data_IF_150228904676
#
_entry.id   IF_150228904676
#
_cell.length_a   1.000
_cell.length_b   1.000
_cell.length_c   1.000
_cell.angle_alpha   90.00
_cell.angle_beta   90.00
_cell.angle_gamma   90.00
#
_symmetry.space_group_name_H-M   'P 1'
#
loop_
_entity.id
_entity.type
_entity.pdbx_description
1 polymer ?
#
# COMPACT_ATOMS: atom_id res chain seq x y z
N UNK A 1 23.93 -9.22 -26.11
CA UNK A 1 24.62 -8.74 -24.50
C UNK A 1 23.29 -7.72 -23.70
N UNK A 2 22.57 -7.43 -24.20
CA UNK A 2 21.62 -6.25 -23.32
C UNK A 2 20.56 -7.74 -22.59
N UNK A 3 20.77 -8.66 -22.73
CA UNK A 3 19.77 -9.90 -21.71
C UNK A 3 19.84 -9.64 -20.61
N UNK A 4 21.20 -9.68 -20.07
CA UNK A 4 21.13 -9.38 -18.31
C UNK A 4 20.99 -8.14 -18.10
N UNK A 5 20.90 -6.74 -18.59
CA UNK A 5 20.53 -5.67 -18.27
C UNK A 5 18.74 -5.67 -17.95
N UNK A 6 17.93 -6.16 -18.93
CA UNK A 6 16.57 -6.44 -19.48
C UNK A 6 16.34 -7.24 -18.13
N UNK A 7 16.69 -8.42 -17.92
CA UNK A 7 16.40 -9.10 -16.72
C UNK A 7 16.48 -8.23 -15.32
N UNK A 8 17.61 -7.53 -15.47
CA UNK A 8 17.75 -7.42 -13.98
C UNK A 8 17.03 -5.71 -13.95
N UNK A 9 16.66 -4.95 -14.62
CA UNK A 9 15.83 -3.88 -15.27
C UNK A 9 13.72 -4.91 -14.29
N UNK A 10 13.60 -5.83 -15.37
CA UNK A 10 12.66 -6.42 -14.50
C UNK A 10 12.36 -6.91 -13.09
N UNK A 11 14.03 -7.63 -12.33
CA UNK A 11 13.66 -7.74 -11.21
C UNK A 11 13.61 -6.60 -10.41
N UNK A 12 14.32 -5.75 -10.81
CA UNK A 12 13.61 -4.43 -9.78
C UNK A 12 12.53 -3.97 -10.05
N UNK A 13 11.87 -4.10 -11.02
CA UNK A 13 10.42 -3.67 -11.53
C UNK A 13 9.67 -4.25 -10.64
N UNK A 14 9.49 -5.70 -10.50
CA UNK A 14 9.00 -6.68 -9.77
C UNK A 14 9.00 -6.35 -8.40
N UNK A 15 10.27 -5.96 -7.63
CA UNK A 15 10.25 -6.51 -6.29
C UNK A 15 9.70 -4.91 -6.15
N UNK A 16 9.96 -3.66 -6.44
CA UNK A 16 9.10 -2.65 -6.14
C UNK A 16 7.51 -2.65 -6.98
N UNK A 17 7.14 -3.63 -7.56
CA UNK A 17 5.81 -3.70 -7.43
C UNK A 17 5.33 -4.75 -6.24
N UNK A 18 6.00 -5.54 -5.98
CA UNK A 18 5.83 -6.42 -4.79
C UNK A 18 5.87 -5.29 -3.22
N UNK A 19 6.83 -4.90 -2.95
CA UNK A 19 6.83 -3.54 -1.95
C UNK A 19 5.60 -2.82 -1.80
N UNK A 20 4.95 -2.17 -2.90
CA UNK A 20 4.06 -1.24 -3.03
C UNK A 20 2.56 -2.15 -2.61
N UNK A 21 2.59 -3.51 -3.36
CA UNK A 21 1.37 -4.09 -3.22
C UNK A 21 1.22 -4.57 -1.41
N UNK A 22 2.27 -5.14 -0.98
CA UNK A 22 2.61 -5.35 0.49
C UNK A 22 2.43 -3.83 1.11
N UNK A 23 2.57 -2.81 1.06
CA UNK A 23 2.51 -1.20 1.67
C UNK A 23 0.67 -0.81 1.50
N UNK A 24 0.18 -1.46 0.26
CA UNK A 24 -1.17 -1.25 -0.14
C UNK A 24 -2.25 -2.11 0.52
N UNK A 25 -1.35 -3.06 1.96
CA UNK A 25 -2.43 -3.98 2.40
C UNK A 25 -2.06 -3.74 3.54
N UNK A 26 -1.20 -3.00 4.25
CA UNK A 26 -0.95 -2.25 5.51
C UNK A 26 -1.91 -1.13 5.46
N UNK A 27 -2.64 -1.11 6.59
CA UNK A 27 -3.24 0.18 7.04
C UNK A 27 -3.25 0.63 8.36
N UNK A 28 -3.01 1.82 8.91
CA UNK A 28 -2.86 2.39 9.97
C UNK A 28 -4.50 2.23 11.09
N UNK A 29 -4.02 1.18 12.25
CA UNK A 29 -5.24 1.06 12.97
C UNK A 29 -5.67 2.23 13.28
N UNK A 30 -7.11 1.73 13.20
CA UNK A 30 -8.16 2.78 13.36
C UNK A 30 -7.88 2.81 15.77
N UNK A 31 -8.38 4.27 16.09
CA UNK A 31 -8.31 4.19 17.17
C UNK A 31 -9.84 3.97 18.28
N UNK A 32 -9.48 2.67 18.75
CA UNK A 32 -10.56 2.08 19.61
C UNK A 32 -10.23 1.72 20.86
N UNK A 33 -11.85 2.55 21.78
CA UNK A 33 -11.91 2.62 23.02
C UNK A 33 -11.52 1.23 23.84
N UNK A 34 -10.79 1.08 24.49
CA UNK A 34 -10.46 -0.09 24.96
C UNK A 34 -11.14 0.12 26.46
N UNK A 35 -12.01 -0.28 26.72
CA UNK A 35 -12.71 -0.42 28.53
C UNK A 35 -11.53 -1.40 28.44
N UNK A 36 -10.38 -1.46 29.36
CA UNK A 36 -10.41 -2.52 30.37
C UNK A 36 -11.31 -3.73 31.10
N UNK A 37 -11.56 -4.73 30.69
CA UNK A 37 -12.45 -5.37 31.61
C UNK A 37 -11.79 -5.40 33.25
N UNK A 38 -12.48 -4.44 33.96
CA UNK A 38 -12.13 -4.60 35.23
C UNK A 38 -11.92 -2.99 36.01
N UNK A 39 -12.49 -2.13 35.18
CA UNK A 39 -12.51 -0.60 35.57
C UNK A 39 -13.57 -0.76 35.72
N UNK A 40 -14.33 -0.24 36.96
CA UNK A 40 -15.14 0.47 37.72
C UNK A 40 -15.98 1.35 36.39
N UNK A 41 -17.17 1.56 36.63
CA UNK A 41 -17.77 2.24 35.41
C UNK A 41 -17.73 3.57 34.98
N UNK A 42 -17.99 4.19 34.11
CA UNK A 42 -17.09 4.85 33.04
C UNK A 42 -17.22 6.16 33.26
N UNK A 43 -16.12 6.51 33.68
CA UNK A 43 -16.08 8.25 33.21
C UNK A 43 -16.61 8.76 31.91
N UNK A 44 -17.68 9.14 32.34
CA UNK A 44 -18.06 9.49 31.02
C UNK A 44 -17.29 9.89 29.91
N UNK A 45 -17.64 9.36 28.71
CA UNK A 45 -16.81 9.63 28.17
C UNK A 45 -17.60 10.74 26.98
N UNK A 46 -17.23 11.93 27.68
CA UNK A 46 -17.75 13.27 27.15
C UNK A 46 -18.28 13.41 26.08
N UNK A 47 -18.92 13.69 25.26
CA UNK A 47 -19.95 13.23 23.77
C UNK A 47 -19.02 13.96 23.14
N UNK A 48 -17.89 15.47 23.19
CA UNK A 48 -17.45 16.02 22.33
C UNK A 48 -15.70 14.89 22.27
N UNK A 49 -15.40 14.05 23.39
CA UNK A 49 -14.47 12.98 23.09
C UNK A 49 -14.87 11.46 22.27
N UNK A 50 -16.68 11.30 21.85
CA UNK A 50 -16.51 10.83 21.12
C UNK A 50 -16.76 11.37 20.12
N UNK A 51 -17.53 12.51 19.54
CA UNK A 51 -17.27 13.20 18.12
C UNK A 51 -15.84 13.34 17.43
N UNK A 52 -14.82 13.51 18.34
CA UNK A 52 -12.86 13.98 18.17
C UNK A 52 -12.52 12.68 17.81
N UNK A 53 -13.37 11.59 18.17
CA UNK A 53 -12.67 10.09 17.71
C UNK A 53 -13.33 9.35 16.43
N UNK A 54 -14.83 10.19 16.62
CA UNK A 54 -14.99 9.57 15.10
C UNK A 54 -15.12 10.09 14.11
N UNK A 55 -14.20 11.45 14.22
CA UNK A 55 -14.13 12.38 13.10
C UNK A 55 -12.78 12.35 12.90
N UNK A 56 -11.81 12.08 13.84
CA UNK A 56 -10.57 10.89 13.93
C UNK A 56 -10.14 9.77 13.06
N UNK A 57 -11.02 9.12 13.79
CA UNK A 57 -11.00 7.84 12.61
C UNK A 57 -11.98 7.71 11.63
N UNK A 58 -12.38 8.43 10.79
CA UNK A 58 -12.56 9.17 9.45
C UNK A 58 -11.43 9.68 8.85
N UNK A 59 -11.06 10.53 9.36
CA UNK A 59 -9.47 11.35 8.50
C UNK A 59 -8.27 10.14 8.28
N UNK A 60 -8.50 9.15 9.33
CA UNK A 60 -7.50 7.94 9.44
C UNK A 60 -7.86 6.96 8.35
N UNK A 61 -9.63 6.69 8.39
CA UNK A 61 -9.58 6.45 6.95
C UNK A 61 -9.68 6.78 5.84
N UNK A 62 -9.52 8.11 5.38
CA UNK A 62 -9.97 8.61 4.39
C UNK A 62 -8.34 8.61 3.62
N UNK A 63 -7.40 9.23 4.91
CA UNK A 63 -5.72 8.56 4.69
C UNK A 63 -4.90 7.53 4.14
N UNK A 64 -5.98 5.74 4.99
CA UNK A 64 -5.39 4.53 4.51
C UNK A 64 -6.35 4.66 3.22
N UNK A 65 -7.10 5.36 2.77
CA UNK A 65 -8.27 4.62 1.52
C UNK A 65 -6.80 5.50 0.33
N UNK A 66 -6.96 6.89 0.30
CA UNK A 66 -5.83 7.17 -0.43
C UNK A 66 -4.57 6.69 -0.86
N UNK A 67 -3.70 6.19 0.70
CA UNK A 67 -2.51 5.86 0.74
C UNK A 67 -2.45 4.29 0.02
N UNK A 68 -3.35 3.26 0.37
CA UNK A 68 -3.57 2.08 -0.32
C UNK A 68 -4.27 2.50 -1.99
N UNK A 69 -4.74 3.45 -2.52
CA UNK A 69 -5.06 3.74 -4.21
C UNK A 69 -3.48 3.76 -4.63
N UNK A 70 -2.61 4.78 -3.68
CA UNK A 70 -1.25 5.34 -4.40
C UNK A 70 -0.68 4.15 -4.52
N UNK A 71 -0.63 3.43 -3.57
CA UNK A 71 -0.13 1.68 -3.61
C UNK A 71 -0.25 1.21 -4.55
N UNK A 72 -1.38 0.74 -4.92
CA UNK A 72 -1.91 -0.34 -5.68
C UNK A 72 -1.90 0.46 -6.91
N UNK A 73 -1.58 1.68 -7.52
CA UNK A 73 -1.36 2.29 -8.55
C UNK A 73 0.39 2.22 -8.76
N UNK A 74 1.35 2.61 -8.04
CA UNK A 74 2.33 2.68 -8.08
C UNK A 74 2.53 0.59 -7.96
N UNK A 75 2.19 -0.16 -7.61
CA UNK A 75 2.30 -1.80 -7.84
C UNK A 75 2.00 -1.79 -9.01
N UNK A 76 1.00 -1.09 -9.81
CA UNK A 76 0.66 -1.84 -10.96
C UNK A 76 1.92 -0.94 -12.33
N UNK A 77 1.80 0.41 -12.17
CA UNK A 77 3.00 0.81 -12.50
C UNK A 77 4.40 0.02 -12.80
N UNK A 78 4.82 -0.34 -11.76
CA UNK A 78 6.34 -0.91 -11.79
C UNK A 78 5.76 -2.70 -12.40
N UNK A 79 4.91 -3.18 -12.18
CA UNK A 79 4.33 -4.22 -12.74
C UNK A 79 4.61 -4.25 -14.34
N UNK A 80 3.68 -3.30 -14.92
CA UNK A 80 3.59 -3.05 -16.12
C UNK A 80 5.31 -2.63 -16.21
N UNK A 81 6.04 -2.03 -16.32
CA UNK A 81 7.27 -1.90 -15.93
C UNK A 81 8.26 -3.11 -16.30
N UNK A 82 8.22 -4.24 -15.20
CA UNK A 82 8.79 -5.02 -15.59
C UNK A 82 8.41 -5.88 -16.79
N UNK A 83 7.05 -6.26 -16.87
CA UNK A 83 6.23 -6.85 -18.48
C UNK A 83 6.89 -6.03 -19.65
N UNK A 84 7.15 -5.00 -19.38
CA UNK A 84 7.90 -4.09 -20.21
C UNK A 84 9.42 -4.25 -21.15
N UNK A 85 10.01 -4.22 -19.68
CA UNK A 85 11.28 -4.73 -19.97
C UNK A 85 11.45 -6.10 -19.95
N UNK A 86 10.42 -6.88 -19.71
CA UNK A 86 10.82 -8.45 -20.45
C UNK A 86 10.47 -8.50 -21.76
N UNK A 87 9.14 -7.89 -22.08
CA UNK A 87 9.08 -7.62 -23.84
C UNK A 87 10.23 -6.94 -24.59
N UNK A 88 10.54 -6.00 -24.23
CA UNK A 88 12.04 -5.29 -25.14
C UNK A 88 13.52 -6.45 -25.30
N UNK A 89 13.20 -7.05 -23.85
CA UNK A 89 14.41 -8.25 -23.66
C UNK A 89 13.62 -8.92 -25.13
N UNK A 90 13.00 -9.73 -25.77
CA UNK A 90 12.91 -10.77 -26.72
C UNK A 90 12.59 -9.74 -27.84
N UNK A 91 11.95 -8.46 -27.63
CA UNK A 91 12.16 -7.86 -29.09
C UNK A 91 13.62 -7.01 -29.55
N UNK A 92 14.30 -7.28 -28.55
CA UNK A 92 15.81 -7.13 -28.65
C UNK A 92 16.96 -8.02 -29.78
N UNK A 93 16.06 -8.92 -29.64
CA UNK A 93 16.10 -10.96 -30.15
C UNK A 93 16.97 -10.17 -31.90
N UNK A 94 17.73 -10.04 -32.90
CA UNK A 94 17.90 -10.10 -33.97
C UNK A 94 16.94 -11.17 -34.28
N UNK A 95 16.09 -11.15 -35.29
CA UNK A 95 15.34 -11.67 -36.23
C UNK A 95 16.64 -12.27 -37.19
N UNK A 96 17.07 -13.12 -36.87
CA UNK A 96 18.12 -14.12 -37.91
C UNK A 96 17.05 -14.74 -39.74
#
# INVERSE_FOLDING_TARGET
MLYPVWLFLSAIFFYYAYINWRQAQSSLREFQFRQKEGEEAPREVDAGTKEFVADFNRYLQSVNSANRARHRAAAFGFMVGGVVALVSMFMTLPIS
#
